data_IF_362832536795
#
_entry.id   IF_362832536795
#
_cell.length_a   1.000
_cell.length_b   1.000
_cell.length_c   1.000
_cell.angle_alpha   90.00
_cell.angle_beta   90.00
_cell.angle_gamma   90.00
#
_symmetry.space_group_name_H-M   'P 1'
#
loop_
_entity.id
_entity.type
_entity.pdbx_description
1 polymer ?
#
# COMPACT_ATOMS: atom_id res chain seq x y z
N UNK A 1 11.29 4.79 22.08
CA UNK A 1 10.74 4.53 20.55
C UNK A 1 11.49 5.49 19.76
N UNK A 2 11.97 4.94 19.07
CA UNK A 2 12.59 5.70 17.73
C UNK A 2 11.47 5.66 16.11
N UNK A 3 10.82 5.33 16.13
CA UNK A 3 9.92 5.09 14.98
C UNK A 3 8.61 4.42 15.24
N UNK A 4 7.70 4.68 14.77
CA UNK A 4 6.03 4.43 14.61
C UNK A 4 6.02 3.44 13.85
N UNK A 5 5.52 2.25 14.25
CA UNK A 5 5.02 0.99 13.78
C UNK A 5 3.97 0.84 13.03
N UNK A 6 3.72 1.09 11.65
CA UNK A 6 2.06 1.15 11.53
C UNK A 6 1.99 -0.21 9.62
N UNK A 7 0.75 -0.41 9.52
CA UNK A 7 0.47 -1.20 8.40
C UNK A 7 -0.72 -0.47 7.87
N UNK A 8 -0.63 -0.70 6.25
CA UNK A 8 -1.39 0.35 5.41
C UNK A 8 -1.61 -0.91 3.86
N UNK A 9 -2.27 -1.65 4.30
CA UNK A 9 -3.46 -2.23 3.14
C UNK A 9 -4.71 -2.27 2.84
N UNK A 10 -5.13 -1.44 2.90
CA UNK A 10 -7.24 -0.89 2.77
C UNK A 10 -6.66 0.35 1.83
N UNK A 11 -5.89 0.63 0.52
CA UNK A 11 -6.22 1.36 -0.61
C UNK A 11 -6.51 1.16 -1.56
N UNK A 12 -7.61 1.88 -1.95
CA UNK A 12 -8.79 1.82 -3.27
C UNK A 12 -8.62 3.15 -3.88
N UNK A 13 -8.13 3.90 -3.47
CA UNK A 13 -7.77 5.25 -4.37
C UNK A 13 -6.34 5.44 -4.33
N UNK A 14 -5.60 6.72 -5.19
CA UNK A 14 -3.95 6.98 -4.98
C UNK A 14 -3.80 7.42 -3.20
N UNK A 15 -2.46 7.62 -3.21
CA UNK A 15 -2.08 7.60 -1.98
C UNK A 15 -2.04 8.80 -1.46
N UNK A 16 -2.36 9.59 -2.34
CA UNK A 16 -2.18 11.37 -2.01
C UNK A 16 -3.86 11.53 -1.83
N UNK A 17 -4.46 10.77 -2.15
CA UNK A 17 -6.36 10.98 -1.99
C UNK A 17 -6.89 11.01 -0.14
N UNK A 18 -7.49 11.98 -0.14
CA UNK A 18 -8.13 12.42 1.03
C UNK A 18 -9.48 11.72 0.69
N UNK A 19 -10.64 11.03 -0.10
CA UNK A 19 -11.57 11.25 0.17
C UNK A 19 -11.93 10.48 -0.73
N UNK A 20 -12.88 9.54 -1.21
CA UNK A 20 -13.28 8.55 -2.56
C UNK A 20 -13.08 7.17 -2.08
N UNK A 21 -12.82 6.77 -1.21
CA UNK A 21 -12.23 5.07 -1.02
C UNK A 21 -14.13 4.57 -1.27
N UNK A 22 -14.26 3.50 -1.83
CA UNK A 22 -15.54 2.76 -1.62
C UNK A 22 -16.17 2.13 -1.02
N UNK A 23 -15.51 1.73 0.28
CA UNK A 23 -15.68 0.97 1.69
C UNK A 23 -15.82 2.10 2.94
N UNK A 24 -15.65 3.62 2.37
CA UNK A 24 -15.59 4.72 3.49
C UNK A 24 -16.93 5.44 3.79
N UNK A 25 -17.53 4.73 4.89
CA UNK A 25 -18.81 5.61 5.36
C UNK A 25 -18.31 6.72 6.27
N UNK A 26 -17.64 6.55 7.19
CA UNK A 26 -16.94 7.68 8.21
C UNK A 26 -16.08 8.96 8.18
N UNK A 27 -15.28 8.65 6.61
CA UNK A 27 -14.09 9.32 6.64
C UNK A 27 -13.12 8.65 7.64
N UNK A 28 -12.64 7.69 7.41
CA UNK A 28 -11.58 6.67 8.45
C UNK A 28 -10.50 6.87 7.94
N UNK A 29 -9.66 8.00 8.55
CA UNK A 29 -8.00 7.78 8.18
C UNK A 29 -7.37 6.49 7.60
N UNK A 30 -7.90 5.58 8.31
CA UNK A 30 -7.01 4.45 7.99
C UNK A 30 -7.49 3.69 6.05
N UNK A 31 -8.18 4.38 5.62
CA UNK A 31 -8.75 4.16 4.44
C UNK A 31 -7.72 4.76 2.91
N UNK A 32 -7.35 5.85 3.97
CA UNK A 32 -6.19 6.91 3.00
C UNK A 32 -4.53 6.71 3.53
N UNK A 33 -3.77 6.23 2.48
CA UNK A 33 -2.42 6.69 2.88
C UNK A 33 -1.68 7.69 3.48
N UNK A 34 -1.81 8.58 2.79
CA UNK A 34 -1.18 10.29 3.26
C UNK A 34 -2.10 10.38 4.74
N UNK A 35 -3.48 10.44 4.79
CA UNK A 35 -4.21 10.39 5.78
C UNK A 35 -3.37 10.09 7.44
N UNK A 36 -3.34 8.69 6.97
CA UNK A 36 -3.16 7.63 7.82
C UNK A 36 -1.56 8.01 8.59
N UNK A 37 -0.76 8.15 7.47
CA UNK A 37 0.66 9.12 7.66
C UNK A 37 0.62 9.92 8.58
N UNK A 38 0.11 10.98 8.02
CA UNK A 38 0.02 12.43 8.59
C UNK A 38 -0.17 12.03 10.36
N UNK A 39 -1.60 11.55 10.55
CA UNK A 39 -1.97 11.33 11.49
C UNK A 39 -1.03 10.99 12.70
N UNK A 40 -0.12 9.86 12.20
CA UNK A 40 0.47 8.92 12.97
C UNK A 40 1.74 9.76 13.71
N UNK A 41 2.30 10.25 12.33
CA UNK A 41 3.49 11.36 12.63
C UNK A 41 2.92 12.50 13.61
N UNK A 42 1.99 13.11 13.21
CA UNK A 42 1.01 13.63 14.41
C UNK A 42 1.02 13.38 15.72
N UNK A 43 0.30 12.46 15.92
CA UNK A 43 0.18 12.25 17.08
C UNK A 43 1.63 12.04 18.29
N UNK A 44 2.89 11.71 17.42
CA UNK A 44 3.93 12.44 18.18
C UNK A 44 4.75 13.82 17.39
N UNK A 45 3.88 14.49 17.67
CA UNK A 45 4.12 15.74 17.41
C UNK A 45 5.26 15.91 16.00
N UNK A 46 5.40 15.46 14.78
CA UNK A 46 6.13 15.13 14.32
C UNK A 46 7.51 14.87 14.40
N UNK A 47 8.18 14.54 15.55
CA UNK A 47 9.69 13.76 16.19
C UNK A 47 9.78 12.40 15.81
N UNK A 48 8.91 11.38 15.35
CA UNK A 48 9.29 9.98 14.72
C UNK A 48 8.82 9.89 13.99
N UNK A 49 9.33 9.19 12.84
CA UNK A 49 8.64 9.17 11.71
C UNK A 49 8.25 7.32 11.95
N UNK A 50 7.59 7.25 10.75
CA UNK A 50 6.78 5.62 10.50
C UNK A 50 7.84 4.85 9.94
N UNK A 51 7.30 4.02 10.28
CA UNK A 51 8.07 2.55 9.89
C UNK A 51 6.60 1.84 9.56
N UNK A 52 6.13 1.39 8.24
CA UNK A 52 5.25 0.39 7.72
C UNK A 52 5.96 -0.83 7.64
N UNK A 53 5.52 -1.39 8.53
CA UNK A 53 6.12 -2.87 8.60
C UNK A 53 5.16 -3.91 7.37
N UNK A 54 4.39 -3.87 7.43
CA UNK A 54 3.40 -3.88 6.13
C UNK A 54 2.70 -2.66 5.01
N UNK A 55 2.99 -3.23 4.09
CA UNK A 55 2.13 -1.69 3.21
C UNK A 55 2.17 -2.62 1.75
N UNK A 56 0.75 -2.78 1.64
CA UNK A 56 0.08 -3.19 0.22
C UNK A 56 -1.08 -2.31 -0.80
N UNK A 57 -1.18 -2.72 -1.68
CA UNK A 57 -2.11 -2.53 -2.74
C UNK A 57 -2.75 -3.56 -3.01
N UNK A 58 -3.49 -4.09 -3.20
CA UNK A 58 -4.32 -5.35 -3.46
C UNK A 58 -4.59 -5.48 -5.12
N UNK A 59 -4.08 -6.07 -6.06
CA UNK A 59 -4.52 -6.49 -7.60
C UNK A 59 -5.35 -7.62 -7.78
N UNK A 60 -5.99 -8.21 -8.52
CA UNK A 60 -6.95 -9.06 -8.96
C UNK A 60 -6.32 -9.50 -10.06
N UNK A 61 -6.03 -8.81 -11.11
CA UNK A 61 -5.21 -9.32 -12.09
C UNK A 61 -4.36 -10.91 -11.88
N UNK A 62 -4.98 -11.92 -12.37
CA UNK A 62 -3.99 -12.75 -12.48
C UNK A 62 -4.09 -13.62 -10.81
N UNK A 63 -4.74 -13.32 -10.49
CA UNK A 63 -5.64 -14.35 -9.40
C UNK A 63 -6.96 -14.42 -9.52
N UNK A 64 -7.38 -15.48 -8.64
CA UNK A 64 -8.73 -15.75 -8.06
C UNK A 64 -9.26 -14.49 -7.47
N UNK A 65 -10.74 -14.65 -7.81
CA UNK A 65 -12.00 -13.47 -7.20
C UNK A 65 -11.82 -13.46 -5.62
N UNK A 66 -12.18 -11.92 -5.29
CA UNK A 66 -11.59 -11.88 -3.70
C UNK A 66 -12.77 -12.16 -3.22
N UNK A 67 -12.96 -12.33 -1.87
CA UNK A 67 -14.09 -12.26 -1.28
C UNK A 67 -14.55 -10.86 -0.73
N UNK A 68 -15.77 -11.00 -0.17
CA UNK A 68 -16.81 -9.70 -0.57
C UNK A 68 -16.50 -8.85 0.45
N UNK A 69 -15.50 -8.85 1.70
CA UNK A 69 -14.84 -8.36 2.42
C UNK A 69 -14.01 -7.70 1.59
N UNK A 70 -13.13 -8.24 0.62
CA UNK A 70 -12.17 -7.43 -0.28
C UNK A 70 -12.43 -6.61 -1.25
N UNK A 71 -14.36 -6.71 -1.69
CA UNK A 71 -14.97 -6.19 -2.69
C UNK A 71 -14.38 -4.33 -3.32
N UNK A 72 -14.03 -3.75 -2.49
CA UNK A 72 -13.64 -2.43 -2.89
C UNK A 72 -11.72 -2.45 -3.90
N UNK A 73 -11.40 -3.45 -3.64
CA UNK A 73 -9.67 -3.46 -4.20
C UNK A 73 -10.15 -4.32 -5.78
N UNK A 74 -11.55 -5.01 -5.67
CA UNK A 74 -12.01 -5.43 -6.73
C UNK A 74 -11.50 -4.73 -8.63
N UNK A 75 -11.46 -5.53 -9.38
CA UNK A 75 -10.90 -4.37 -10.42
C UNK A 75 -9.53 -3.79 -10.77
N UNK A 76 -8.73 -3.69 -9.66
CA UNK A 76 -7.43 -3.25 -9.63
C UNK A 76 -6.38 -3.93 -10.39
N UNK A 77 -6.25 -3.66 -11.27
CA UNK A 77 -4.99 -4.43 -12.27
C UNK A 77 -3.32 -4.15 -11.69
N UNK A 78 -1.88 -4.95 -12.36
CA UNK A 78 -0.79 -5.30 -11.86
C UNK A 78 0.17 -3.54 -11.96
N UNK A 79 -0.28 -3.22 -13.08
CA UNK A 79 0.06 -1.87 -13.24
C UNK A 79 -0.33 -0.59 -12.44
N UNK A 80 -2.18 -0.58 -11.81
CA UNK A 80 -1.96 0.01 -11.10
C UNK A 80 -1.49 -0.04 -9.30
N UNK A 81 -1.13 -1.48 -9.15
CA UNK A 81 -1.12 -1.82 -8.00
C UNK A 81 0.58 -1.41 -8.12
N UNK A 82 1.50 -1.30 -9.24
CA UNK A 82 3.04 -0.76 -9.19
C UNK A 82 3.43 1.05 -9.35
N UNK A 83 2.21 1.65 -10.04
CA UNK A 83 1.93 2.97 -9.88
C UNK A 83 1.59 3.42 -8.50
N UNK A 84 0.74 3.04 -7.33
CA UNK A 84 0.42 2.91 -6.62
C UNK A 84 1.61 3.18 -5.33
N UNK A 85 2.49 1.72 -5.03
CA UNK A 85 3.46 1.72 -4.47
C UNK A 85 4.37 2.45 -4.66
N UNK A 86 4.66 2.84 -5.89
CA UNK A 86 5.91 4.02 -6.45
C UNK A 86 5.52 5.39 -5.95
N UNK A 87 4.02 5.64 -5.97
CA UNK A 87 3.40 7.27 -5.65
C UNK A 87 3.91 7.10 -4.35
N UNK A 88 3.51 6.08 -3.19
CA UNK A 88 3.33 5.65 -1.91
C UNK A 88 4.71 6.21 -1.74
N UNK A 89 5.87 5.46 -1.87
CA UNK A 89 7.36 5.93 -1.59
C UNK A 89 7.89 7.54 -2.32
N UNK A 90 7.15 8.04 -3.21
CA UNK A 90 7.61 9.23 -3.60
C UNK A 90 6.93 9.93 -2.54
N UNK A 91 6.18 10.40 -1.72
CA UNK A 91 5.12 10.55 -0.92
C UNK A 91 5.88 10.64 0.55
N UNK A 92 6.66 9.35 0.65
CA UNK A 92 7.15 8.87 1.86
C UNK A 92 8.65 9.51 1.73
N UNK A 93 9.30 9.72 0.55
CA UNK A 93 10.52 11.14 0.50
C UNK A 93 10.25 12.23 0.70
N UNK A 94 8.88 12.53 0.12
CA UNK A 94 8.90 13.82 -0.62
C UNK A 94 8.73 14.82 1.18
N UNK A 95 7.72 14.09 1.83
CA UNK A 95 7.33 14.71 3.29
C UNK A 95 8.26 14.41 4.26
N UNK A 96 9.37 13.79 4.23
CA UNK A 96 10.47 12.93 5.24
C UNK A 96 9.46 12.29 6.37
N UNK A 97 8.10 11.98 6.24
CA UNK A 97 7.58 11.78 7.24
C UNK A 97 7.66 10.09 7.46
N UNK A 98 7.95 9.11 6.66
CA UNK A 98 8.04 7.96 6.58
C UNK A 98 9.85 7.58 6.35
N UNK A 99 10.27 6.68 7.11
CA UNK A 99 11.48 6.53 7.23
C UNK A 99 11.62 4.82 6.08
N UNK A 100 10.74 3.50 6.51
CA UNK A 100 10.92 2.28 6.05
C UNK A 100 9.52 2.12 5.72
N UNK A 101 9.72 1.49 4.46
CA UNK A 101 8.38 1.11 4.03
C UNK A 101 9.38 -0.81 3.96
N UNK A 102 8.14 -1.74 4.37
CA UNK A 102 8.20 -3.10 4.40
C UNK A 102 6.53 -2.96 3.18
N UNK A 103 7.28 -3.69 1.78
CA UNK A 103 6.03 -3.94 0.98
C UNK A 103 5.42 -5.47 1.55
N UNK A 104 3.96 -5.75 1.37
CA UNK A 104 3.48 -7.12 1.85
C UNK A 104 2.53 -6.79 0.32
N UNK A 105 2.50 -7.67 -0.27
CA UNK A 105 3.37 -8.79 0.19
C UNK A 105 4.56 -9.01 -1.36
N UNK A 106 5.68 -9.73 -0.83
CA UNK A 106 6.40 -10.07 -2.00
C UNK A 106 5.99 -11.56 -3.02
N UNK A 107 5.75 -13.08 -2.41
CA UNK A 107 5.51 -13.77 -2.95
C UNK A 107 4.93 -14.67 -2.28
N UNK A 108 3.07 -14.72 -1.89
CA UNK A 108 2.50 -15.39 -1.15
C UNK A 108 1.16 -15.72 -1.58
N UNK A 109 0.83 -17.37 -1.49
CA UNK A 109 0.07 -17.96 -1.74
C UNK A 109 -1.45 -17.06 -1.22
N UNK A 110 -2.74 -17.69 -1.59
CA UNK A 110 -4.41 -17.16 -0.98
C UNK A 110 -3.80 -18.02 0.26
N UNK A 111 -4.53 -17.19 1.15
CA UNK A 111 -4.88 -17.81 2.51
C UNK A 111 -6.49 -17.74 2.77
N UNK A 112 -7.37 -18.85 2.22
CA UNK A 112 -8.62 -18.97 2.05
C UNK A 112 -9.06 -18.22 1.82
N UNK A 113 -10.12 -16.73 2.61
CA UNK A 113 -10.65 -15.72 2.36
C UNK A 113 -9.73 -14.47 2.13
N UNK A 114 -8.71 -14.54 2.69
CA UNK A 114 -7.73 -13.54 2.92
C UNK A 114 -6.60 -13.49 1.27
N UNK A 115 -6.91 -12.27 0.39
CA UNK A 115 -6.09 -12.81 -0.48
C UNK A 115 -4.97 -11.84 -0.57
N UNK A 116 -3.93 -12.67 0.23
CA UNK A 116 -2.33 -12.47 0.23
C UNK A 116 -1.90 -12.36 -1.05
N UNK A 117 -2.35 -13.31 -2.10
CA UNK A 117 -1.66 -13.34 -3.24
C UNK A 117 -2.36 -12.37 -4.57
N UNK A 118 -3.05 -11.43 -3.55
CA UNK A 118 -3.56 -10.09 -4.88
C UNK A 118 -2.79 -9.16 -4.16
N UNK A 119 -1.85 -9.19 -3.02
CA UNK A 119 -1.08 -8.36 -2.59
C UNK A 119 0.15 -8.75 -2.84
N UNK A 120 0.86 -9.60 -3.32
CA UNK A 120 1.78 -10.38 -3.84
C UNK A 120 2.67 -9.24 -4.91
N UNK A 121 3.65 -8.74 -5.11
CA UNK A 121 4.04 -8.23 -6.19
C UNK A 121 5.10 -8.79 -6.82
N UNK A 122 5.78 -10.64 -6.75
CA UNK A 122 5.44 -11.03 -7.49
C UNK A 122 4.05 -11.79 -8.24
N UNK A 123 3.92 -11.81 -9.10
CA UNK A 123 3.11 -12.02 -10.27
C UNK A 123 2.99 -13.61 -10.37
N UNK A 124 2.18 -14.34 -10.50
CA UNK A 124 1.79 -15.72 -10.74
C UNK A 124 2.69 -16.39 -12.35
N UNK A 125 2.41 -15.62 -13.36
CA UNK A 125 3.76 -15.31 -14.82
C UNK A 125 5.00 -15.78 -14.21
N UNK A 126 5.74 -14.82 -12.79
CA UNK A 126 6.96 -14.69 -12.71
C UNK A 126 7.48 -13.16 -12.83
N UNK A 127 6.29 -12.16 -13.48
CA UNK A 127 6.65 -10.47 -13.66
C UNK A 127 6.68 -10.34 -12.38
N UNK A 128 7.73 -9.12 -12.29
CA UNK A 128 7.35 -8.18 -11.12
C UNK A 128 7.06 -6.47 -11.48
N UNK A 129 5.63 -6.18 -12.09
CA UNK A 129 6.20 -4.78 -11.99
C UNK A 129 6.11 -3.35 -11.48
N UNK A 130 5.88 -3.61 -10.01
CA UNK A 130 6.07 -3.15 -8.89
C UNK A 130 7.99 -3.01 -8.79
N UNK A 131 8.26 -3.67 -8.89
CA UNK A 131 9.98 -4.15 -8.62
C UNK A 131 10.79 -3.40 -9.19
N UNK A 132 9.62 -3.00 -10.75
CA UNK A 132 10.52 -2.07 -11.64
C UNK A 132 9.71 -1.01 -11.59
N UNK A 133 9.44 -0.31 -11.21
CA UNK A 133 8.69 1.21 -10.64
C UNK A 133 9.15 1.54 -9.35
N UNK A 134 9.50 0.73 -8.26
CA UNK A 134 9.67 0.82 -7.07
C UNK A 134 11.50 1.31 -7.60
N UNK A 135 12.30 0.39 -8.10
CA UNK A 135 13.96 0.48 -8.25
C UNK A 135 14.00 2.10 -9.27
N UNK A 136 13.30 2.08 -10.27
CA UNK A 136 13.32 4.07 -10.75
C UNK A 136 12.41 4.79 -9.37
N UNK A 137 12.40 4.70 -8.78
CA UNK A 137 11.63 5.44 -7.59
C UNK A 137 13.33 5.80 -6.79
N UNK A 138 13.68 4.31 -6.55
CA UNK A 138 14.54 4.45 -5.37
C UNK A 138 16.13 4.91 -6.03
N UNK A 139 15.94 5.72 -7.02
CA UNK A 139 17.64 5.98 -7.60
C UNK A 139 18.00 4.71 -8.56
N UNK A 140 17.30 4.02 -8.98
CA UNK A 140 18.14 2.41 -9.49
C UNK A 140 18.74 3.60 -10.84
N UNK A 141 20.20 3.79 -10.78
CA UNK A 141 21.24 4.18 -11.75
C UNK A 141 21.55 3.27 -12.74
#
# INVERSE_FOLDING_TARGET
MDFIGAHHNAGATSPSARSGHPADQTGHHSWYFLPQTELYYNIFRGTRQLFYTEMGYASQEGVPPFSDMFAWARGTNNAQQAAWLAEAVRLSISTGMVRVIIVWNIDFPRYGYDPQDGYAIIRPDGSCPACETLHQVMGGG
#
